data_IF_210098452876
#
_entry.id   IF_210098452876
#
_cell.length_a   1.000
_cell.length_b   1.000
_cell.length_c   1.000
_cell.angle_alpha   90.00
_cell.angle_beta   90.00
_cell.angle_gamma   90.00
#
_symmetry.space_group_name_H-M   'P 1'
#
loop_
_entity.id
_entity.type
_entity.pdbx_description
1 polymer ?
#
# COMPACT_ATOMS: atom_id res chain seq x y z
N UNK A 1 -2.32 -60.39 6.14
CA UNK A 1 -1.28 -59.46 7.12
C UNK A 1 -1.19 -58.11 5.66
N UNK A 2 -2.20 -57.08 6.65
CA UNK A 2 -2.24 -55.79 6.14
C UNK A 2 -1.66 -54.98 7.18
N UNK A 3 -0.44 -54.76 6.45
CA UNK A 3 0.50 -53.06 7.03
C UNK A 3 0.35 -52.14 6.55
N UNK A 4 -0.77 -51.31 7.35
CA UNK A 4 -1.93 -49.83 6.63
C UNK A 4 -0.14 -49.02 6.65
N UNK A 5 0.00 -48.37 5.20
CA UNK A 5 0.63 -47.03 5.59
C UNK A 5 0.19 -45.97 5.44
N UNK A 6 0.08 -45.07 6.38
CA UNK A 6 -0.44 -44.08 6.87
C UNK A 6 0.61 -42.81 5.97
N UNK A 7 0.11 -43.10 4.59
CA UNK A 7 0.41 -41.82 3.70
C UNK A 7 -0.55 -40.86 3.47
N UNK A 8 -0.03 -39.45 4.97
CA UNK A 8 -0.78 -38.16 5.16
C UNK A 8 -1.36 -37.87 4.16
N UNK A 9 -2.95 -37.88 4.22
CA UNK A 9 -3.53 -36.63 3.25
C UNK A 9 -3.33 -35.59 3.53
N UNK A 10 -2.92 -34.93 2.57
CA UNK A 10 -2.90 -34.00 1.81
C UNK A 10 -3.90 -33.40 1.68
N UNK A 11 -4.71 -32.79 2.55
CA UNK A 11 -5.58 -31.89 2.64
C UNK A 11 -5.50 -30.52 1.56
N UNK A 12 -6.47 -30.69 0.43
CA UNK A 12 -6.67 -29.90 -0.63
C UNK A 12 -6.85 -28.52 0.14
N UNK A 13 -6.16 -27.52 0.60
CA UNK A 13 -6.63 -26.32 0.98
C UNK A 13 -7.05 -25.29 0.37
N UNK A 14 -8.62 -25.14 0.56
CA UNK A 14 -9.05 -23.98 -0.60
C UNK A 14 -8.68 -23.06 -0.56
N UNK A 15 -7.84 -22.67 -1.48
CA UNK A 15 -7.54 -20.94 -1.81
C UNK A 15 -9.18 -20.24 -1.39
N UNK A 16 -9.17 -19.66 0.13
CA UNK A 16 -10.41 -18.84 0.31
C UNK A 16 -9.81 -17.56 -0.43
N UNK A 17 -11.30 -17.25 -1.13
CA UNK A 17 -11.39 -16.38 -1.84
C UNK A 17 -11.50 -14.85 -1.48
N UNK A 18 -10.70 -14.38 -1.64
CA UNK A 18 -10.30 -12.80 -1.46
C UNK A 18 -11.53 -12.36 -1.49
N UNK A 19 -12.89 -12.23 -0.58
CA UNK A 19 -13.63 -11.15 -0.57
C UNK A 19 -13.48 -9.91 0.09
N UNK A 20 -12.89 -8.93 -0.52
CA UNK A 20 -12.77 -7.73 -0.16
C UNK A 20 -13.92 -7.27 0.89
N UNK A 21 -14.40 -7.64 1.91
CA UNK A 21 -14.93 -7.10 3.05
C UNK A 21 -14.42 -5.76 4.08
N UNK A 22 -14.49 -4.65 3.42
CA UNK A 22 -14.05 -3.33 3.79
C UNK A 22 -14.81 -3.15 5.31
N UNK A 23 -13.87 -3.19 6.20
CA UNK A 23 -13.93 -3.01 7.85
C UNK A 23 -14.26 -1.84 7.79
N UNK A 24 -15.37 -1.64 8.40
CA UNK A 24 -15.59 -0.10 8.28
C UNK A 24 -15.14 -0.21 10.62
N UNK A 25 -14.02 1.02 10.62
CA UNK A 25 -14.09 2.03 11.42
C UNK A 25 -14.22 1.48 12.89
N UNK A 26 -13.73 0.59 13.56
CA UNK A 26 -13.17 0.52 15.08
C UNK A 26 -11.61 1.73 15.40
N UNK A 27 -11.22 2.20 15.16
CA UNK A 27 -10.51 2.98 15.79
C UNK A 27 -10.40 3.30 17.27
N UNK A 28 -10.15 2.49 18.27
CA UNK A 28 -10.02 2.53 19.46
C UNK A 28 -9.60 4.26 20.11
N UNK A 29 -11.07 4.76 20.51
CA UNK A 29 -10.43 6.61 21.08
C UNK A 29 -9.88 6.04 22.57
N UNK A 30 -8.37 6.08 22.51
CA UNK A 30 -7.82 5.93 23.70
C UNK A 30 -6.05 6.57 23.08
N UNK A 31 -5.82 7.70 23.11
CA UNK A 31 -4.38 8.38 23.55
C UNK A 31 -3.62 9.57 22.73
N UNK A 32 -4.51 10.83 23.07
CA UNK A 32 -4.35 12.33 22.79
C UNK A 32 -4.54 12.81 23.67
N UNK A 33 -4.68 12.66 25.17
CA UNK A 33 -4.21 13.43 26.11
C UNK A 33 -2.94 13.94 26.07
N UNK A 34 -2.23 14.82 25.59
CA UNK A 34 -1.05 15.56 26.26
C UNK A 34 -1.08 16.56 25.35
N UNK A 35 -1.60 17.77 25.05
CA UNK A 35 -1.11 18.68 24.33
C UNK A 35 -1.26 19.61 25.20
N UNK A 36 -0.84 20.31 26.71
CA UNK A 36 -1.01 21.08 27.04
C UNK A 36 -1.20 22.44 26.39
N UNK A 37 -1.71 22.94 26.35
CA UNK A 37 -2.03 24.57 26.38
C UNK A 37 -1.61 24.96 27.25
N UNK A 38 -0.41 25.54 26.82
CA UNK A 38 -0.36 26.60 27.90
C UNK A 38 -0.93 27.75 28.14
N UNK A 39 -2.14 27.98 28.58
CA UNK A 39 -2.37 29.07 28.59
C UNK A 39 -1.92 30.00 29.90
N UNK A 40 -0.77 30.44 29.19
CA UNK A 40 -0.29 30.91 29.96
C UNK A 40 -0.79 32.72 30.09
N UNK A 41 -1.90 32.67 31.49
CA UNK A 41 -1.52 34.06 31.65
C UNK A 41 -1.92 35.36 30.39
N UNK A 42 -3.66 35.39 30.10
CA UNK A 42 -4.25 36.05 29.58
C UNK A 42 -4.36 37.98 30.50
N UNK A 43 -2.81 38.11 30.35
CA UNK A 43 -2.76 39.83 30.72
C UNK A 43 -3.09 40.22 29.54
N UNK A 44 -4.32 40.91 29.67
CA UNK A 44 -5.10 41.85 28.76
C UNK A 44 -4.21 43.02 28.89
N UNK A 45 -3.62 43.09 27.56
CA UNK A 45 -3.42 44.20 26.50
C UNK A 45 -3.50 43.89 25.51
N UNK A 46 -4.55 44.04 24.91
CA UNK A 46 -5.21 43.35 23.60
C UNK A 46 -5.13 44.86 22.65
N UNK A 47 -4.04 45.53 22.72
CA UNK A 47 -4.14 46.78 21.27
C UNK A 47 -2.50 46.72 20.73
N UNK A 48 -2.65 45.56 19.60
CA UNK A 48 -1.35 45.97 18.62
C UNK A 48 -1.81 44.68 17.90
N UNK A 49 -2.50 45.39 16.75
CA UNK A 49 -3.10 44.95 15.40
C UNK A 49 -1.79 43.84 14.80
N UNK A 50 -0.71 44.88 15.00
CA UNK A 50 0.41 44.75 14.46
C UNK A 50 0.30 42.84 14.45
N UNK A 51 0.90 42.75 15.78
CA UNK A 51 1.60 40.97 15.93
C UNK A 51 0.35 39.93 15.47
N UNK A 52 -1.02 40.51 15.57
CA UNK A 52 -2.14 39.17 14.64
C UNK A 52 -1.69 39.13 13.35
N UNK A 53 -1.47 40.76 12.84
CA UNK A 53 -1.33 40.34 11.35
C UNK A 53 0.26 39.73 11.09
N UNK A 54 0.88 39.69 11.76
CA UNK A 54 2.73 39.26 11.83
C UNK A 54 2.27 37.52 12.27
N UNK A 55 1.42 37.12 12.93
CA UNK A 55 0.90 35.70 13.57
C UNK A 55 0.94 35.25 12.01
N UNK A 56 -0.38 36.09 11.77
CA UNK A 56 -0.85 35.24 10.16
C UNK A 56 -0.33 34.96 9.27
N UNK A 57 0.77 35.74 8.70
CA UNK A 57 2.05 35.97 7.97
C UNK A 57 2.80 34.70 8.21
N UNK A 58 3.37 34.59 9.10
CA UNK A 58 3.75 33.58 9.67
C UNK A 58 3.01 32.02 9.36
N UNK A 59 1.94 32.07 9.99
CA UNK A 59 1.04 30.90 9.92
C UNK A 59 1.01 30.67 7.77
N UNK A 60 0.41 31.39 7.25
CA UNK A 60 0.49 31.95 5.68
C UNK A 60 1.43 30.95 5.17
N UNK A 61 3.36 31.49 5.53
CA UNK A 61 4.32 31.34 4.90
C UNK A 61 4.37 29.72 5.09
N UNK A 62 4.10 29.08 6.42
CA UNK A 62 4.39 27.83 6.96
C UNK A 62 3.37 27.02 5.89
N UNK A 63 1.98 27.25 5.79
CA UNK A 63 1.08 26.33 4.75
C UNK A 63 1.71 26.45 3.53
N UNK A 64 2.30 27.60 2.92
CA UNK A 64 2.82 27.85 1.38
C UNK A 64 4.18 27.15 1.71
N UNK A 65 5.23 26.70 2.38
CA UNK A 65 6.19 25.72 2.56
C UNK A 65 5.36 24.17 2.44
N UNK A 66 4.48 24.11 3.66
CA UNK A 66 4.38 23.12 3.08
C UNK A 66 3.18 22.50 2.05
N UNK A 67 2.21 23.37 1.28
CA UNK A 67 1.89 23.59 -0.01
C UNK A 67 3.06 22.98 -0.70
N UNK A 68 4.09 23.70 -0.95
CA UNK A 68 5.06 23.00 -2.26
C UNK A 68 5.61 21.89 -1.99
N UNK A 69 6.22 21.31 -0.53
CA UNK A 69 6.71 20.48 -0.32
C UNK A 69 5.55 18.99 -0.39
N UNK A 70 4.17 19.19 -0.69
CA UNK A 70 3.04 18.28 -1.11
C UNK A 70 2.89 18.32 -2.38
N UNK A 71 3.14 19.40 -3.28
CA UNK A 71 3.13 19.07 -4.55
C UNK A 71 4.22 18.62 -5.14
N UNK A 72 5.84 18.86 -4.96
CA UNK A 72 7.16 18.21 -4.66
C UNK A 72 6.79 16.39 -4.97
N UNK A 73 6.31 16.17 -3.79
CA UNK A 73 6.40 14.72 -3.23
C UNK A 73 5.01 14.00 -4.19
N UNK A 74 3.89 14.99 -4.54
CA UNK A 74 2.61 14.22 -5.31
C UNK A 74 3.62 13.76 -6.91
N UNK A 75 3.75 15.11 -7.61
CA UNK A 75 5.14 14.90 -8.52
C UNK A 75 5.73 13.77 -8.40
N UNK A 76 6.47 13.68 -7.71
CA UNK A 76 7.84 12.26 -7.54
C UNK A 76 6.79 11.11 -7.50
N UNK A 77 5.67 11.24 -6.42
CA UNK A 77 4.71 9.51 -6.30
C UNK A 77 4.28 9.72 -8.02
N UNK A 78 3.69 10.27 -8.83
CA UNK A 78 2.90 10.28 -10.06
C UNK A 78 4.20 9.50 -11.08
N UNK A 79 5.08 10.24 -11.25
CA UNK A 79 6.24 9.89 -11.86
C UNK A 79 6.78 8.17 -11.13
N UNK A 80 6.43 7.92 -10.33
CA UNK A 80 7.00 6.55 -9.74
C UNK A 80 5.78 5.76 -9.88
N UNK A 81 4.43 5.81 -10.62
CA UNK A 81 3.53 5.25 -11.13
C UNK A 81 3.67 5.06 -12.41
N UNK A 82 3.92 6.33 -13.04
CA UNK A 82 4.29 5.74 -14.56
C UNK A 82 5.52 4.90 -14.59
N UNK A 83 6.59 4.66 -14.04
CA UNK A 83 7.62 3.85 -14.12
C UNK A 83 7.07 2.82 -13.92
N UNK A 84 6.50 2.33 -12.80
CA UNK A 84 5.46 1.45 -12.48
C UNK A 84 4.94 0.58 -13.19
N UNK A 85 4.24 1.54 -13.70
CA UNK A 85 3.46 0.66 -14.86
C UNK A 85 4.17 0.30 -16.15
N UNK A 86 4.52 1.05 -16.69
CA UNK A 86 6.24 0.63 -17.67
C UNK A 86 6.31 -0.53 -17.34
N UNK A 87 7.25 -0.88 -16.23
CA UNK A 87 7.75 -1.74 -15.77
C UNK A 87 6.76 -2.59 -15.96
N UNK A 88 5.58 -2.84 -15.60
CA UNK A 88 4.50 -4.07 -15.29
C UNK A 88 4.10 -4.86 -16.85
N UNK A 89 4.06 -3.80 -17.83
CA UNK A 89 3.76 -3.80 -18.44
C UNK A 89 4.99 -4.62 -19.72
N UNK A 90 6.01 -3.95 -19.25
CA UNK A 90 6.98 -4.89 -20.12
C UNK A 90 7.44 -6.41 -19.54
N UNK A 91 7.10 -6.76 -17.97
CA UNK A 91 7.18 -8.00 -17.87
C UNK A 91 6.09 -8.82 -17.94
N UNK A 92 5.10 -8.02 -17.85
CA UNK A 92 4.00 -9.00 -18.79
C UNK A 92 4.27 -9.67 -19.93
N UNK A 93 4.84 -8.56 -20.92
CA UNK A 93 5.36 -9.12 -22.70
C UNK A 93 6.39 -9.91 -22.32
N UNK A 94 7.31 -9.90 -21.10
CA UNK A 94 8.42 -10.79 -21.15
C UNK A 94 7.82 -12.20 -20.70
N UNK A 95 6.94 -11.77 -19.60
CA UNK A 95 6.22 -13.18 -19.00
C UNK A 95 5.83 -14.01 -20.29
N UNK A 96 5.05 -13.42 -21.34
CA UNK A 96 4.20 -14.79 -21.94
C UNK A 96 5.25 -14.99 -23.23
N UNK A 97 6.22 -14.19 -23.45
CA UNK A 97 7.26 -14.92 -23.85
C UNK A 97 7.68 -15.83 -23.83
N UNK A 98 7.91 -15.82 -22.22
CA UNK A 98 8.61 -16.77 -21.30
C UNK A 98 7.32 -18.25 -21.77
N UNK A 99 6.21 -18.03 -21.40
CA UNK A 99 5.08 -18.85 -21.39
C UNK A 99 5.20 -19.67 -22.66
N UNK A 100 5.28 -18.69 -23.80
CA UNK A 100 5.37 -19.58 -25.19
C UNK A 100 6.48 -20.35 -25.79
N UNK A 101 7.97 -19.80 -24.79
CA UNK A 101 9.03 -20.84 -25.54
C UNK A 101 8.81 -21.90 -24.63
N UNK A 102 8.10 -21.82 -23.15
CA UNK A 102 8.15 -23.32 -22.36
C UNK A 102 6.80 -24.47 -23.02
N UNK A 103 5.65 -23.57 -23.79
CA UNK A 103 4.44 -24.51 -24.64
C UNK A 103 4.99 -25.20 -25.79
N UNK A 104 5.97 -24.55 -26.43
CA UNK A 104 6.58 -24.62 -27.70
C UNK A 104 7.64 -25.98 -27.25
N UNK A 105 8.51 -25.47 -26.36
CA UNK A 105 9.83 -26.43 -26.29
C UNK A 105 9.03 -27.67 -25.50
N UNK A 106 9.36 -28.96 -26.35
CA UNK A 106 8.80 -30.31 -25.61
C UNK A 106 9.36 -30.94 -24.38
N UNK A 107 10.73 -29.92 -24.19
CA UNK A 107 11.61 -30.15 -23.35
C UNK A 107 10.66 -30.03 -22.47
N UNK A 108 9.84 -29.07 -21.87
CA UNK A 108 9.20 -28.86 -20.45
C UNK A 108 7.78 -29.89 -20.53
N UNK A 109 7.36 -30.63 -21.66
CA UNK A 109 5.83 -31.39 -21.53
C UNK A 109 5.94 -32.87 -20.80
N UNK A 110 7.10 -33.30 -20.95
CA UNK A 110 7.91 -34.29 -20.51
C UNK A 110 7.69 -35.06 -19.41
N UNK A 111 7.83 -33.67 -18.54
CA UNK A 111 7.66 -33.66 -17.23
C UNK A 111 5.61 -33.73 -16.05
N UNK A 112 5.35 -33.49 -17.37
CA UNK A 112 3.75 -33.39 -16.90
C UNK A 112 3.09 -34.97 -16.94
N UNK A 113 2.76 -35.58 -15.82
CA UNK A 113 2.04 -37.12 -16.00
C UNK A 113 0.56 -36.79 -16.33
N UNK A 114 0.43 -37.28 -17.94
CA UNK A 114 -0.82 -36.95 -18.44
C UNK A 114 -1.41 -37.88 -17.50
N UNK A 115 -2.53 -37.15 -16.56
CA UNK A 115 -3.38 -37.89 -15.84
C UNK A 115 -5.02 -38.33 -17.26
N UNK A 116 -4.70 -39.59 -17.45
CA UNK A 116 -5.44 -40.54 -18.63
C UNK A 116 -6.88 -40.19 -17.69
N UNK A 117 -7.76 -39.61 -17.89
CA UNK A 117 -9.07 -39.28 -18.04
C UNK A 117 -9.69 -40.93 -18.08
N UNK A 118 -10.36 -41.98 -16.81
CA UNK A 118 -10.97 -43.18 -17.48
C UNK A 118 -12.57 -43.12 -18.15
#
# INVERSE_FOLDING_TARGET
MTSQENGGNMDNVPLSSDSDTGNQSAVEKENIKNMTYNTGSMSLDADSPIDDDEEKQRLISQVLELQNTLDDLSSRVDGVKVENLKLKSENQVLGQYIENLMAASSVFQSATPKAKKK
#
